data_IF_245193735178
#
_entry.id   IF_245193735178
#
_cell.length_a   1.000
_cell.length_b   1.000
_cell.length_c   1.000
_cell.angle_alpha   90.00
_cell.angle_beta   90.00
_cell.angle_gamma   90.00
#
_symmetry.space_group_name_H-M   'P 1'
#
loop_
_entity.id
_entity.type
_entity.pdbx_description
1 polymer ?
#
# COMPACT_ATOMS: atom_id res chain seq x y z
N UNK A 1 -3.51 24.99 8.71
CA UNK A 1 -2.42 23.69 8.23
C UNK A 1 -2.42 22.62 7.00
N UNK A 2 -1.62 23.19 6.24
CA UNK A 2 -1.85 21.73 5.12
C UNK A 2 -2.50 20.62 5.72
N UNK A 3 -3.25 19.83 4.69
CA UNK A 3 -3.57 18.38 5.50
C UNK A 3 -2.23 17.35 5.24
N UNK A 4 -1.97 16.64 6.40
CA UNK A 4 -0.95 15.87 6.70
C UNK A 4 -1.01 14.49 5.94
N UNK A 5 -0.78 14.78 4.63
CA UNK A 5 -0.87 13.86 3.56
C UNK A 5 0.47 13.31 3.70
N UNK A 6 0.85 12.15 3.87
CA UNK A 6 1.41 11.22 4.17
C UNK A 6 2.06 11.26 2.32
N UNK A 7 3.13 11.55 1.84
CA UNK A 7 4.01 11.82 0.85
C UNK A 7 5.00 10.29 0.34
N UNK A 8 4.44 9.47 -0.19
CA UNK A 8 5.16 8.28 -0.54
C UNK A 8 5.94 8.45 -1.36
N UNK A 9 6.12 9.26 -2.55
CA UNK A 9 7.59 9.89 -2.97
C UNK A 9 6.87 10.72 -3.80
N UNK A 10 7.66 11.83 -4.86
CA UNK A 10 7.73 12.77 -5.60
C UNK A 10 6.28 12.79 -6.26
N UNK A 11 5.58 11.52 -6.78
CA UNK A 11 4.92 11.33 -7.90
C UNK A 11 3.65 10.68 -6.99
N UNK A 12 3.37 10.52 -5.74
CA UNK A 12 2.45 9.68 -4.76
C UNK A 12 2.51 10.18 -3.91
N UNK A 13 1.05 10.68 -3.45
CA UNK A 13 0.44 10.29 -2.01
C UNK A 13 -0.95 9.87 -1.90
N UNK A 14 -0.61 9.57 0.02
CA UNK A 14 -1.54 8.79 0.48
C UNK A 14 -2.19 9.75 1.67
N UNK A 15 -3.47 9.25 1.91
CA UNK A 15 -4.37 9.77 2.90
C UNK A 15 -3.51 10.01 3.78
N UNK A 16 -3.80 11.13 5.09
CA UNK A 16 -3.31 11.00 6.62
C UNK A 16 -3.78 9.48 7.05
N UNK A 17 -2.65 9.20 7.87
CA UNK A 17 -2.72 7.57 8.80
C UNK A 17 -2.63 6.56 7.58
N UNK A 18 -1.69 6.54 6.60
CA UNK A 18 -1.57 5.45 6.10
C UNK A 18 0.07 4.92 5.51
N UNK A 19 0.23 4.31 5.30
CA UNK A 19 1.52 3.45 5.38
C UNK A 19 1.85 3.48 3.58
N UNK A 20 3.02 3.73 2.99
CA UNK A 20 2.90 4.02 1.77
C UNK A 20 3.90 2.47 1.19
N UNK A 21 2.89 1.57 0.50
CA UNK A 21 3.48 0.81 0.01
C UNK A 21 4.31 0.50 -1.13
N UNK A 22 5.36 0.26 -1.67
CA UNK A 22 5.48 0.10 -2.78
C UNK A 22 4.32 -1.45 -3.75
N UNK A 23 4.18 -1.10 -4.97
CA UNK A 23 3.24 -2.03 -5.51
C UNK A 23 4.00 -2.99 -6.51
N UNK A 24 5.02 -1.69 -7.29
CA UNK A 24 5.97 -2.67 -8.75
C UNK A 24 6.85 -1.47 -8.34
N UNK A 25 8.01 -2.64 -7.78
CA UNK A 25 9.57 -2.24 -7.85
C UNK A 25 10.02 -2.55 -8.82
N UNK A 26 10.91 -1.86 -9.51
CA UNK A 26 11.80 -1.48 -10.80
C UNK A 26 13.19 -1.32 -10.95
N UNK A 27 14.68 -1.96 -10.53
CA UNK A 27 15.37 -1.21 -10.55
C UNK A 27 16.19 -0.87 -9.57
N UNK A 28 14.75 -1.08 -8.09
CA UNK A 28 15.08 -0.32 -6.82
C UNK A 28 14.35 0.94 -7.22
N UNK A 29 13.30 1.42 -8.15
CA UNK A 29 12.41 2.06 -7.89
C UNK A 29 11.37 1.57 -7.85
N UNK A 30 9.99 2.34 -6.93
CA UNK A 30 8.64 2.06 -7.13
C UNK A 30 8.33 2.96 -8.01
N UNK A 31 7.73 2.37 -9.47
CA UNK A 31 6.68 3.24 -10.54
C UNK A 31 5.43 2.66 -9.80
N UNK A 32 4.78 2.05 -8.78
CA UNK A 32 3.52 2.09 -8.20
C UNK A 32 3.86 2.32 -6.68
N UNK A 33 2.27 2.51 -6.26
CA UNK A 33 2.74 2.93 -4.99
C UNK A 33 1.07 2.73 -4.08
N UNK A 34 1.16 1.72 -3.50
CA UNK A 34 -0.28 1.60 -2.51
C UNK A 34 -0.19 2.34 -0.84
N UNK A 35 -0.89 2.80 -0.42
CA UNK A 35 -1.48 3.41 0.92
C UNK A 35 -2.56 1.76 1.21
N UNK A 36 -1.99 1.54 2.44
CA UNK A 36 -2.37 1.04 3.76
C UNK A 36 -2.92 1.78 5.01
N UNK A 37 -4.48 1.55 4.73
CA UNK A 37 -5.38 2.75 6.02
C UNK A 37 -4.79 2.27 7.38
N UNK A 38 -3.39 2.07 7.72
CA UNK A 38 -2.74 1.76 8.64
C UNK A 38 -1.66 2.47 8.98
N UNK A 39 -1.28 3.23 10.12
CA UNK A 39 0.04 3.44 10.08
C UNK A 39 0.93 2.68 10.75
N UNK A 40 2.25 2.50 10.25
CA UNK A 40 3.04 1.13 10.76
C UNK A 40 3.01 -0.08 10.19
N UNK A 41 2.26 0.00 8.85
CA UNK A 41 1.53 -1.47 8.61
C UNK A 41 2.63 -1.96 7.88
N UNK A 42 2.81 -3.72 8.20
CA UNK A 42 3.75 -4.34 7.26
C UNK A 42 3.11 -4.18 5.77
N UNK A 43 4.54 -4.06 4.81
CA UNK A 43 3.85 -4.26 3.47
C UNK A 43 4.10 -6.09 3.06
N UNK A 44 2.97 -6.78 2.41
CA UNK A 44 3.20 -8.10 2.10
C UNK A 44 3.78 -7.90 0.70
N UNK A 45 4.17 -9.41 0.63
CA UNK A 45 4.63 -9.34 -1.06
C UNK A 45 3.75 -9.65 -1.69
N UNK A 46 2.98 -9.48 -2.02
CA UNK A 46 1.53 -9.47 -3.02
C UNK A 46 1.43 -8.09 -3.01
N UNK A 47 1.71 -7.21 -2.98
CA UNK A 47 1.73 -6.07 -3.40
C UNK A 47 0.30 -5.08 -3.13
N UNK A 48 -0.64 -5.85 -2.38
CA UNK A 48 -1.81 -5.44 -2.61
C UNK A 48 -2.79 -5.51 -1.43
N UNK A 49 -1.72 -6.12 -0.11
CA UNK A 49 -2.13 -6.60 0.99
C UNK A 49 -1.27 -5.73 2.13
N UNK A 50 -1.79 -5.47 3.24
CA UNK A 50 -0.99 -5.28 4.28
C UNK A 50 -1.25 -5.73 5.60
N UNK A 51 -0.25 -5.50 6.42
CA UNK A 51 -0.60 -5.89 7.66
C UNK A 51 -0.82 -4.76 8.97
N UNK A 52 -1.64 -4.99 9.83
CA UNK A 52 -0.76 -4.39 11.08
C UNK A 52 0.28 -4.76 11.30
N UNK A 53 1.17 -3.66 12.66
CA UNK A 53 2.50 -4.05 12.84
C UNK A 53 2.52 -4.81 14.32
N UNK A 54 0.96 -5.71 14.50
CA UNK A 54 0.70 -6.13 15.77
C UNK A 54 1.15 -7.59 14.82
N UNK A 55 0.55 -7.84 13.62
CA UNK A 55 0.35 -9.08 12.61
C UNK A 55 1.38 -9.54 11.55
N UNK A 56 2.88 -9.10 11.87
CA UNK A 56 3.80 -8.53 10.94
C UNK A 56 4.03 -9.89 9.37
N UNK A 57 3.23 -11.38 9.94
CA UNK A 57 3.15 -12.85 9.20
C UNK A 57 2.03 -12.30 8.47
N UNK A 58 2.57 -12.20 6.84
CA UNK A 58 1.30 -11.88 6.06
C UNK A 58 1.29 -13.31 5.26
N UNK A 59 0.03 -14.13 5.24
CA UNK A 59 -0.24 -14.90 4.96
C UNK A 59 -1.52 -14.83 3.55
N UNK A 60 -0.53 -14.62 2.38
CA UNK A 60 -1.29 -14.20 1.06
C UNK A 60 -1.66 -15.41 0.61
N UNK A 61 -1.94 -16.13 1.09
CA UNK A 61 -2.94 -17.30 0.09
C UNK A 61 -4.50 -17.21 0.69
N UNK A 62 -4.28 -17.60 2.83
CA UNK A 62 -5.33 -17.09 2.97
C UNK A 62 -6.14 -15.32 3.09
N UNK A 63 -5.27 -14.92 2.20
CA UNK A 63 -5.37 -13.00 2.65
C UNK A 63 -5.61 -12.60 4.15
N UNK A 64 -4.69 -13.16 5.17
CA UNK A 64 -4.70 -12.73 6.67
C UNK A 64 -3.52 -12.91 7.11
N UNK A 65 -3.67 -12.19 8.30
CA UNK A 65 -1.96 -11.68 9.46
C UNK A 65 -2.14 -12.36 10.28
N UNK A 66 -1.15 -12.91 10.86
CA UNK A 66 -0.85 -13.36 11.88
C UNK A 66 0.74 -12.94 12.78
N UNK A 67 0.31 -13.16 14.03
CA UNK A 67 1.53 -12.53 15.05
C UNK A 67 2.82 -13.54 14.63
N UNK A 68 2.80 -14.86 14.52
CA UNK A 68 3.30 -15.62 14.09
C UNK A 68 2.99 -16.90 13.40
N UNK A 69 4.16 -17.79 12.89
CA UNK A 69 3.52 -18.71 12.01
C UNK A 69 3.16 -19.62 12.68
N UNK A 70 1.73 -20.24 12.32
CA UNK A 70 0.62 -21.03 12.80
C UNK A 70 -0.12 -20.55 13.89
N UNK A 71 -0.44 -18.83 14.03
CA UNK A 71 -1.25 -18.82 14.88
C UNK A 71 -2.69 -18.95 14.88
N UNK A 72 -3.79 -19.60 15.75
CA UNK A 72 -5.01 -19.53 15.63
C UNK A 72 -5.64 -17.62 15.29
N UNK A 73 -4.76 -17.20 16.05
CA UNK A 73 -5.49 -16.08 16.12
C UNK A 73 -4.39 -15.22 14.29
N UNK A 74 -5.36 -15.03 13.97
CA UNK A 74 -5.19 -14.38 12.66
C UNK A 74 -6.25 -13.31 12.11
N UNK A 75 -5.89 -11.74 11.87
CA UNK A 75 -6.50 -10.38 11.70
C UNK A 75 -6.84 -11.13 9.84
N UNK A 76 -7.99 -10.27 9.29
CA UNK A 76 -7.69 -10.40 7.83
C UNK A 76 -7.10 -9.32 7.85
N UNK A 77 -6.62 -9.96 6.32
CA UNK A 77 -5.06 -8.56 5.53
C UNK A 77 -6.22 -7.41 5.39
N UNK A 78 -5.62 -6.48 5.34
CA UNK A 78 -5.91 -4.90 4.70
C UNK A 78 -5.70 -4.59 3.49
N UNK A 79 -6.80 -4.52 2.66
CA UNK A 79 -6.64 -4.51 0.84
C UNK A 79 -5.82 -2.77 1.31
N UNK A 80 -4.75 -2.74 -0.06
CA UNK A 80 -4.52 -1.31 0.03
C UNK A 80 -5.05 -1.17 -1.00
N UNK A 81 -5.47 0.52 -0.93
CA UNK A 81 -5.76 1.68 -1.70
C UNK A 81 -4.53 2.00 -2.78
N UNK A 82 -4.65 2.24 -4.10
CA UNK A 82 -3.98 3.19 -4.57
C UNK A 82 -3.61 4.63 -4.38
N UNK A 83 -2.47 4.75 -4.43
CA UNK A 83 -1.58 5.71 -4.25
C UNK A 83 -2.53 7.04 -5.29
N UNK A 84 -2.49 8.67 -4.48
CA UNK A 84 -2.80 9.46 -5.11
C UNK A 84 -1.69 9.89 -6.36
N UNK A 85 -1.83 9.97 -7.88
CA UNK A 85 -0.65 10.47 -8.54
C UNK A 85 -0.79 12.03 -8.20
N UNK A 86 0.51 12.49 -8.18
CA UNK A 86 0.27 14.30 -7.36
C UNK A 86 0.98 14.85 -8.75
N UNK A 87 -0.41 14.90 -9.83
CA UNK A 87 -0.87 15.70 -10.36
C UNK A 87 0.52 16.36 -11.40
N UNK A 88 1.58 15.95 -11.89
CA UNK A 88 2.55 16.35 -12.83
C UNK A 88 2.69 15.87 -14.43
N UNK A 89 2.05 14.51 -13.83
CA UNK A 89 2.39 13.46 -15.30
C UNK A 89 1.10 12.79 -16.32
N UNK A 90 0.25 14.12 -15.55
CA UNK A 90 -1.41 13.72 -16.25
C UNK A 90 -0.99 13.97 -17.96
N UNK A 91 -0.46 13.11 -18.70
CA UNK A 91 -1.00 13.21 -20.31
C UNK A 91 -0.23 12.03 -21.05
N UNK A 92 -0.50 10.62 -20.35
CA UNK A 92 0.01 9.49 -21.53
C UNK A 92 -0.80 7.92 -20.78
N UNK A 93 -2.19 8.30 -21.28
CA UNK A 93 -3.13 7.34 -20.98
C UNK A 93 -5.08 7.29 -20.88
N UNK A 94 -5.03 8.48 -20.91
CA UNK A 94 -6.83 8.22 -21.52
C UNK A 94 -6.80 8.00 -22.79
N UNK A 95 -6.99 6.79 -23.43
CA UNK A 95 -7.85 6.09 -24.36
C UNK A 95 -9.36 6.20 -23.75
N UNK A 96 -10.13 7.36 -23.83
CA UNK A 96 -11.32 6.93 -24.01
C UNK A 96 -11.74 6.68 -25.01
N UNK A 97 -11.84 5.32 -25.30
CA UNK A 97 -12.57 4.82 -26.83
C UNK A 97 -14.10 5.80 -26.74
N UNK A 98 -14.18 6.11 -27.94
CA UNK A 98 -15.11 6.73 -28.79
C UNK A 98 -16.33 5.46 -28.82
#
# INVERSE_FOLDING_TARGET
PPPSESVCDDYYTCPESTTCCCIYEYWGECFAWGCCPLEGATCCEDHYSCCPHEYPVCNVRAGTCSVSNNNPLGVQAMKRILATPTGTFGKRGKRSSA
#
